data_IF_776086414476
#
_entry.id   IF_776086414476
#
_cell.length_a   1.000
_cell.length_b   1.000
_cell.length_c   1.000
_cell.angle_alpha   90.00
_cell.angle_beta   90.00
_cell.angle_gamma   90.00
#
_symmetry.space_group_name_H-M   'P 1'
#
loop_
_entity.id
_entity.type
_entity.pdbx_description
1 polymer ?
#
# COMPACT_ATOMS: atom_id res chain seq x y z
N UNK A 1 -40.83 24.46 -27.02
CA UNK A 1 -40.47 22.69 -28.20
C UNK A 1 -38.80 22.38 -27.22
N UNK A 2 -39.34 22.12 -26.16
CA UNK A 2 -38.46 21.99 -25.28
C UNK A 2 -38.01 20.44 -26.14
N UNK A 3 -36.65 19.85 -26.18
CA UNK A 3 -36.08 18.37 -25.92
C UNK A 3 -35.76 18.47 -24.99
N UNK A 4 -35.97 17.67 -23.84
CA UNK A 4 -35.41 17.70 -22.23
C UNK A 4 -34.98 16.69 -22.28
N UNK A 5 -33.77 15.80 -23.25
CA UNK A 5 -32.71 14.95 -22.39
C UNK A 5 -31.56 14.85 -22.74
N UNK A 6 -31.46 15.86 -21.92
CA UNK A 6 -29.88 15.85 -21.74
C UNK A 6 -29.41 14.92 -21.12
N UNK A 7 -28.28 13.46 -21.59
CA UNK A 7 -28.10 12.64 -21.12
C UNK A 7 -27.51 12.80 -20.16
N UNK A 8 -27.52 12.38 -18.72
CA UNK A 8 -26.28 12.60 -17.84
C UNK A 8 -24.61 12.24 -18.27
N UNK A 9 -23.74 12.61 -18.33
CA UNK A 9 -22.35 11.93 -18.51
C UNK A 9 -21.58 10.92 -17.12
N UNK A 10 -22.02 10.06 -17.38
CA UNK A 10 -21.16 9.33 -16.53
C UNK A 10 -19.52 9.30 -17.03
N UNK A 11 -18.26 8.73 -16.29
CA UNK A 11 -17.30 8.68 -16.89
C UNK A 11 -16.00 10.09 -16.33
N UNK A 12 -16.06 10.37 -15.10
CA UNK A 12 -15.48 10.92 -14.70
C UNK A 12 -15.22 9.50 -13.76
N UNK A 13 -14.72 8.40 -14.88
CA UNK A 13 -14.02 7.13 -13.94
C UNK A 13 -12.78 7.86 -13.22
N UNK A 14 -13.11 8.11 -12.14
CA UNK A 14 -11.63 7.71 -10.88
C UNK A 14 -10.40 6.87 -11.37
N UNK A 15 -9.58 7.77 -12.29
CA UNK A 15 -8.24 7.35 -12.64
C UNK A 15 -7.66 6.45 -11.37
N UNK A 16 -7.60 5.24 -11.26
CA UNK A 16 -6.65 4.86 -10.14
C UNK A 16 -5.23 5.30 -10.12
N UNK A 17 -5.34 6.21 -9.55
CA UNK A 17 -3.87 6.76 -9.38
C UNK A 17 -2.77 5.65 -9.16
N UNK A 18 -2.24 4.91 -10.16
CA UNK A 18 -1.35 3.81 -10.40
C UNK A 18 0.16 4.21 -9.73
N UNK A 19 0.29 4.23 -8.02
CA UNK A 19 1.14 4.37 -7.09
C UNK A 19 2.46 3.39 -8.00
N UNK A 20 2.98 3.71 -9.11
CA UNK A 20 4.18 3.11 -9.36
C UNK A 20 5.14 3.69 -8.61
N UNK A 21 5.44 3.04 -7.42
CA UNK A 21 6.79 3.01 -6.45
C UNK A 21 8.08 2.10 -7.50
N UNK A 22 8.82 3.04 -7.89
CA UNK A 22 9.60 2.84 -8.90
C UNK A 22 11.33 2.06 -8.36
N UNK A 23 11.37 1.14 -8.47
CA UNK A 23 12.73 0.34 -7.42
C UNK A 23 13.88 1.20 -7.35
N UNK A 24 14.24 2.12 -8.10
CA UNK A 24 14.92 3.28 -7.71
C UNK A 24 14.40 3.94 -6.04
N UNK A 25 13.25 4.76 -6.09
CA UNK A 25 12.84 4.77 -4.51
C UNK A 25 13.12 3.98 -3.38
N UNK A 26 12.77 3.21 -3.95
CA UNK A 26 12.46 1.79 -2.92
C UNK A 26 13.93 1.55 -2.03
N UNK A 27 15.23 1.61 -3.19
CA UNK A 27 16.39 1.18 -3.00
C UNK A 27 17.20 2.55 -1.95
N UNK A 28 16.63 3.82 -2.67
CA UNK A 28 16.89 4.95 -1.91
C UNK A 28 16.96 4.43 -0.59
N UNK A 29 15.04 4.40 -0.13
CA UNK A 29 14.55 4.67 1.38
C UNK A 29 15.17 3.65 2.29
N UNK A 30 15.93 2.22 1.69
CA UNK A 30 16.61 1.54 2.49
C UNK A 30 18.06 1.97 2.55
N UNK A 31 18.70 2.56 1.54
CA UNK A 31 19.81 3.20 1.90
C UNK A 31 19.79 4.23 2.97
N UNK A 32 18.81 4.97 3.45
CA UNK A 32 18.29 6.21 4.03
C UNK A 32 18.19 5.33 5.32
N UNK A 33 17.54 4.61 5.57
CA UNK A 33 17.06 3.81 6.44
C UNK A 33 18.86 3.28 7.41
N UNK A 34 19.03 2.00 6.53
CA UNK A 34 20.25 2.01 7.12
C UNK A 34 20.87 3.22 7.34
N UNK A 35 21.56 3.89 6.75
CA UNK A 35 22.27 5.10 7.52
C UNK A 35 21.92 5.77 8.67
N UNK A 36 20.92 6.11 8.69
CA UNK A 36 20.22 6.20 9.88
C UNK A 36 20.28 5.72 11.31
N UNK A 37 19.87 3.86 10.72
CA UNK A 37 19.78 2.80 11.80
C UNK A 37 21.39 3.07 12.40
N UNK A 38 22.43 2.74 10.99
CA UNK A 38 23.92 2.71 11.86
C UNK A 38 24.58 4.15 12.53
N UNK A 39 24.08 5.17 11.93
CA UNK A 39 24.16 6.58 12.95
C UNK A 39 23.59 6.34 14.16
N UNK A 40 22.94 5.78 14.47
CA UNK A 40 22.14 5.40 15.75
C UNK A 40 22.63 4.60 16.59
N UNK A 41 23.13 3.29 16.04
CA UNK A 41 24.10 2.42 16.36
C UNK A 41 25.27 2.81 17.06
N UNK A 42 25.94 3.38 15.94
CA UNK A 42 27.26 4.41 16.27
C UNK A 42 27.14 5.46 17.65
N UNK A 43 25.74 6.27 17.61
CA UNK A 43 25.60 6.80 18.82
C UNK A 43 25.79 6.13 20.25
N UNK A 44 24.55 4.91 19.88
CA UNK A 44 24.70 4.47 21.42
C UNK A 44 26.16 3.17 21.81
N UNK A 45 27.28 3.19 20.59
CA UNK A 45 28.70 3.15 20.65
C UNK A 45 29.10 3.61 21.54
N UNK A 46 29.41 4.92 21.23
CA UNK A 46 30.25 6.25 21.75
C UNK A 46 29.69 6.85 22.72
N UNK A 47 28.28 6.32 23.35
CA UNK A 47 27.71 6.99 25.03
C UNK A 47 28.42 6.75 26.00
N UNK A 48 29.35 7.55 26.53
CA UNK A 48 29.66 6.98 27.65
C UNK A 48 29.00 6.62 29.30
N UNK A 49 28.21 5.35 28.86
CA UNK A 49 27.52 4.73 29.36
C UNK A 49 27.67 3.42 29.88
N UNK A 50 27.27 2.63 31.20
CA UNK A 50 28.10 1.07 31.47
C UNK A 50 27.64 0.27 30.66
N UNK A 51 28.28 -0.87 30.00
CA UNK A 51 28.25 -2.10 29.17
C UNK A 51 26.51 -2.68 29.04
N UNK A 52 26.31 -2.48 30.47
CA UNK A 52 25.06 -2.94 30.43
C UNK A 52 23.58 -2.48 29.33
N UNK A 53 24.01 -0.82 30.05
CA UNK A 53 23.02 0.04 29.36
C UNK A 53 23.21 0.17 28.03
N UNK A 54 24.29 -0.08 27.75
CA UNK A 54 24.96 0.01 25.73
C UNK A 54 24.36 -1.45 25.42
N UNK A 55 24.06 -2.42 25.81
CA UNK A 55 23.43 -3.60 25.53
C UNK A 55 21.92 -4.17 25.41
N UNK A 56 21.44 -3.44 26.49
CA UNK A 56 19.99 -3.09 26.30
C UNK A 56 19.69 -2.18 25.42
N UNK A 57 20.26 -0.77 24.79
CA UNK A 57 19.74 0.08 24.45
C UNK A 57 20.06 -0.56 22.72
N UNK A 58 21.01 -1.08 22.82
CA UNK A 58 21.25 -1.98 21.32
C UNK A 58 20.29 -2.85 21.03
N UNK A 59 19.86 -3.66 22.05
CA UNK A 59 18.53 -4.87 21.52
C UNK A 59 17.41 -4.08 21.45
N UNK A 60 17.12 -3.24 22.06
CA UNK A 60 16.24 -2.36 22.42
C UNK A 60 15.61 -1.53 20.95
N UNK A 61 17.01 -0.83 20.01
CA UNK A 61 17.13 -0.60 18.95
C UNK A 61 17.22 -1.91 17.88
N UNK A 62 17.83 -2.83 18.16
CA UNK A 62 17.49 -3.88 16.72
C UNK A 62 16.03 -4.21 16.88
N UNK A 63 15.50 -4.76 18.37
CA UNK A 63 14.20 -5.40 18.28
C UNK A 63 13.07 -4.51 17.41
N UNK A 64 13.31 -3.13 17.95
CA UNK A 64 11.90 -2.19 17.26
C UNK A 64 11.84 -1.86 15.89
N UNK A 65 13.43 -2.11 15.54
CA UNK A 65 13.73 -1.94 14.15
C UNK A 65 12.95 -3.32 12.89
N UNK A 66 13.08 -4.41 13.89
CA UNK A 66 12.24 -5.66 13.70
C UNK A 66 10.98 -5.45 13.61
N UNK A 67 10.56 -5.37 14.43
CA UNK A 67 9.43 -5.00 14.67
C UNK A 67 8.15 -4.22 13.82
N UNK A 68 9.08 -2.83 13.55
CA UNK A 68 8.53 -2.24 12.40
C UNK A 68 8.58 -2.53 11.07
N UNK A 69 9.64 -3.81 10.99
CA UNK A 69 9.78 -3.86 9.40
C UNK A 69 8.95 -4.68 8.89
N UNK A 70 8.42 -5.91 9.93
CA UNK A 70 7.45 -6.78 10.32
C UNK A 70 5.88 -6.50 10.03
N UNK A 71 5.48 -5.19 11.04
CA UNK A 71 4.53 -4.47 11.03
C UNK A 71 4.10 -3.88 9.50
N UNK A 72 5.54 -2.88 8.65
CA UNK A 72 5.43 -2.58 7.40
C UNK A 72 5.26 -3.91 6.46
N UNK A 73 5.35 -5.06 6.46
CA UNK A 73 5.37 -6.08 5.66
C UNK A 73 4.03 -6.53 5.68
N UNK A 74 3.46 -6.80 6.89
CA UNK A 74 1.92 -7.03 6.91
C UNK A 74 0.77 -6.17 6.28
N UNK A 75 1.00 -4.49 6.58
CA UNK A 75 0.32 -3.72 5.91
C UNK A 75 0.50 -3.66 4.54
N UNK A 76 1.85 -4.13 3.49
CA UNK A 76 1.98 -4.30 2.22
C UNK A 76 1.52 -5.63 1.65
N UNK A 77 1.60 -6.73 2.33
CA UNK A 77 0.96 -8.14 2.27
C UNK A 77 -0.63 -7.81 2.25
N UNK A 78 -1.80 -6.80 3.25
CA UNK A 78 -2.91 -6.57 2.79
C UNK A 78 -3.21 -5.66 2.12
N UNK A 79 -2.17 -4.85 1.09
CA UNK A 79 -2.52 -3.49 0.23
C UNK A 79 -2.50 -5.00 -0.80
N UNK A 80 -1.60 -5.70 -1.12
CA UNK A 80 -1.41 -6.71 -2.35
C UNK A 80 -2.69 -7.73 -2.08
N UNK A 81 -3.16 -7.97 -0.81
CA UNK A 81 -4.54 -9.07 -0.70
C UNK A 81 -5.89 -8.18 -1.60
N UNK A 82 -5.93 -7.20 -0.74
CA UNK A 82 -7.12 -6.22 -1.32
C UNK A 82 -7.07 -6.28 -2.66
N UNK A 83 -6.02 -6.02 -3.01
CA UNK A 83 -6.12 -5.85 -4.93
C UNK A 83 -6.40 -6.56 -5.67
N UNK A 84 -5.86 -7.92 -5.33
CA UNK A 84 -6.14 -9.32 -5.87
C UNK A 84 -7.83 -9.47 -5.68
N UNK A 85 -8.33 -9.24 -4.41
CA UNK A 85 -9.59 -9.57 -3.78
C UNK A 85 -10.58 -8.86 -5.39
N UNK A 86 -10.29 -7.53 -5.19
CA UNK A 86 -10.81 -6.45 -6.32
C UNK A 86 -11.26 -6.74 -7.74
N UNK A 87 -9.99 -7.31 -7.94
CA UNK A 87 -9.96 -7.73 -9.71
C UNK A 87 -10.95 -8.83 -9.86
N UNK A 88 -10.89 -9.88 -8.96
CA UNK A 88 -11.91 -11.17 -9.20
C UNK A 88 -13.44 -10.80 -8.58
N UNK A 89 -13.58 -9.79 -7.65
CA UNK A 89 -14.71 -8.89 -8.03
C UNK A 89 -15.61 -8.70 -9.31
N UNK A 90 -14.84 -7.91 -9.35
CA UNK A 90 -15.04 -6.88 -10.83
C UNK A 90 -15.23 -8.17 -11.89
N UNK A 91 -14.16 -8.91 -12.33
CA UNK A 91 -14.23 -9.91 -13.12
C UNK A 91 -16.01 -11.12 -13.17
N UNK A 92 -15.97 -11.25 -11.59
CA UNK A 92 -17.65 -11.92 -11.29
C UNK A 92 -18.43 -11.04 -11.18
N UNK A 93 -18.60 -9.81 -10.98
CA UNK A 93 -19.88 -9.13 -11.56
C UNK A 93 -19.92 -8.42 -12.82
N UNK A 94 -18.61 -8.60 -13.48
CA UNK A 94 -18.83 -8.88 -15.35
C UNK A 94 -19.56 -9.88 -15.66
N UNK A 95 -19.12 -10.63 -15.30
CA UNK A 95 -19.46 -12.01 -15.44
C UNK A 95 -21.47 -12.15 -15.10
N UNK A 96 -21.45 -11.79 -13.87
CA UNK A 96 -23.23 -11.65 -13.77
C UNK A 96 -23.92 -10.67 -14.35
N UNK A 97 -23.29 -9.62 -14.85
CA UNK A 97 -23.84 -8.45 -15.58
C UNK A 97 -24.08 -9.17 -16.90
N UNK A 98 -22.88 -9.55 -17.46
CA UNK A 98 -23.26 -10.42 -18.94
C UNK A 98 -23.83 -11.46 -19.03
N UNK A 99 -24.35 -12.16 -17.77
CA UNK A 99 -25.14 -13.56 -17.99
C UNK A 99 -26.61 -13.25 -17.24
N UNK A 100 -26.30 -11.85 -16.73
CA UNK A 100 -28.25 -11.11 -16.65
C UNK A 100 -27.79 -9.71 -17.03
N UNK A 101 -27.94 -9.79 -18.59
CA UNK A 101 -28.32 -8.32 -19.13
C UNK A 101 -30.13 -7.80 -18.60
N UNK A 102 -30.20 -7.17 -18.09
CA UNK A 102 -31.43 -6.48 -17.63
C UNK A 102 -31.59 -5.15 -18.50
N UNK A 103 -31.28 -4.76 -19.78
CA UNK A 103 -31.46 -3.92 -20.97
C UNK A 103 -32.44 -4.76 -21.66
N UNK A 104 -32.23 -6.20 -21.68
CA UNK A 104 -32.87 -6.37 -22.49
C UNK A 104 -34.26 -7.27 -22.68
N UNK A 105 -34.86 -6.29 -21.82
CA UNK A 105 -36.62 -6.42 -21.68
C UNK A 105 -37.00 -5.05 -20.95
N UNK A 106 -37.64 -3.96 -21.72
CA UNK A 106 -39.00 -4.71 -22.68
C UNK A 106 -39.08 -2.90 -23.80
N UNK A 107 -38.97 -2.95 -24.32
CA UNK A 107 -38.72 -2.15 -25.47
C UNK A 107 -39.15 -2.43 -26.91
N UNK A 108 -40.32 -2.50 -27.29
CA UNK A 108 -40.68 -3.10 -28.43
C UNK A 108 -42.09 -3.81 -28.46
#
# INVERSE_FOLDING_TARGET
MCDPIRQPHPDAMSQPMQHRTTAAYYVQALLSFALSGTALAVGIAYLPVGGWTRAFLGIGLLYTVTSAFTLAKVIRDRHESNEIVNRVDQARLEKLLSEHDPFRVEGA
#
